data_IF_694607818917
#
_entry.id   IF_694607818917
#
_cell.length_a   1.000
_cell.length_b   1.000
_cell.length_c   1.000
_cell.angle_alpha   90.00
_cell.angle_beta   90.00
_cell.angle_gamma   90.00
#
_symmetry.space_group_name_H-M   'P 1'
#
loop_
_entity.id
_entity.type
_entity.pdbx_description
1 polymer ?
#
# COMPACT_ATOMS: atom_id res chain seq x y z
N UNK A 1 -10.60 -3.40 -8.02
CA UNK A 1 -9.39 -3.26 -6.54
C UNK A 1 -9.44 -1.62 -7.36
N UNK A 2 -9.23 -0.65 -6.46
CA UNK A 2 -8.62 0.24 -6.60
C UNK A 2 -6.70 0.12 -6.08
N UNK A 3 -6.01 1.12 -7.12
CA UNK A 3 -4.96 1.16 -6.74
C UNK A 3 -4.22 2.56 -5.82
N UNK A 4 -3.45 2.56 -4.61
CA UNK A 4 -3.05 4.04 -4.42
C UNK A 4 -1.80 4.42 -4.92
N UNK A 5 -1.96 5.82 -5.50
CA UNK A 5 -0.18 6.15 -5.54
C UNK A 5 0.70 7.64 -5.29
N UNK A 6 1.64 7.28 -4.49
CA UNK A 6 1.86 8.49 -3.26
C UNK A 6 3.55 8.17 -3.53
N UNK A 7 4.01 9.20 -2.87
CA UNK A 7 5.65 9.29 -2.55
C UNK A 7 5.74 8.77 -0.74
N UNK A 8 6.34 8.04 -0.80
CA UNK A 8 6.75 7.51 0.66
C UNK A 8 7.09 8.20 1.88
N UNK A 9 8.59 9.04 0.61
CA UNK A 9 9.23 9.65 1.61
C UNK A 9 9.97 8.89 3.10
N UNK A 10 10.27 10.31 3.76
CA UNK A 10 10.63 9.61 5.54
C UNK A 10 9.98 9.28 6.20
N UNK A 11 8.54 9.00 6.00
CA UNK A 11 7.10 8.51 6.70
C UNK A 11 7.59 7.23 7.40
N UNK A 12 7.27 7.10 8.78
CA UNK A 12 7.37 5.88 9.48
C UNK A 12 6.03 5.21 9.05
N UNK A 13 6.30 4.21 9.03
CA UNK A 13 5.09 3.24 8.12
C UNK A 13 4.85 1.57 8.78
N UNK A 14 3.87 1.44 8.40
CA UNK A 14 3.93 -0.26 8.81
C UNK A 14 4.34 -0.95 7.42
N UNK A 15 4.96 -1.50 7.32
CA UNK A 15 5.37 -2.30 5.77
C UNK A 15 4.94 -3.93 5.96
N UNK A 16 4.85 -4.63 5.16
CA UNK A 16 4.74 -5.82 4.43
C UNK A 16 6.00 -6.39 5.22
N UNK A 17 6.37 -7.57 5.43
CA UNK A 17 7.31 -8.02 5.82
C UNK A 17 7.33 -9.69 5.97
N UNK A 18 8.03 -10.42 5.43
CA UNK A 18 7.45 -11.75 5.95
C UNK A 18 7.42 -12.80 7.12
N UNK A 19 8.02 -11.58 8.01
CA UNK A 19 7.74 -11.45 9.54
C UNK A 19 6.18 -11.38 10.07
N UNK A 20 6.05 -10.47 9.46
CA UNK A 20 4.46 -10.14 9.69
C UNK A 20 3.30 -10.46 8.67
N UNK A 21 3.27 -10.94 7.57
CA UNK A 21 2.55 -11.54 6.70
C UNK A 21 1.37 -12.16 7.42
N UNK A 22 1.27 -12.93 8.45
CA UNK A 22 0.08 -13.75 8.87
C UNK A 22 -1.03 -12.67 9.54
N UNK A 23 0.00 -11.93 10.46
CA UNK A 23 -0.25 -10.97 11.19
C UNK A 23 -1.17 -9.75 10.36
N UNK A 24 -1.04 -9.11 9.43
CA UNK A 24 -1.80 -8.65 8.79
C UNK A 24 -2.77 -9.20 7.75
N UNK A 25 -3.01 -10.68 7.66
CA UNK A 25 -3.94 -10.96 6.92
C UNK A 25 -5.13 -11.23 7.68
N UNK A 26 -5.25 -11.08 9.18
CA UNK A 26 -6.22 -11.17 10.22
C UNK A 26 -7.42 -9.44 9.84
N UNK A 27 -8.43 -10.16 9.90
CA UNK A 27 -9.40 -8.82 10.24
C UNK A 27 -9.19 -7.61 10.91
N UNK A 28 -9.22 -6.14 10.15
CA UNK A 28 -9.15 -5.23 11.11
C UNK A 28 -7.31 -5.39 11.67
N UNK A 29 -6.51 -5.81 11.25
CA UNK A 29 -5.03 -6.16 11.57
C UNK A 29 -4.30 -4.57 12.05
N UNK A 30 -4.64 -3.77 10.97
CA UNK A 30 -4.42 -2.83 10.50
C UNK A 30 -5.04 -1.24 11.73
N UNK A 31 -5.64 -1.62 12.29
CA UNK A 31 -6.62 -0.84 12.92
C UNK A 31 -4.81 -0.76 14.06
N UNK A 32 -4.15 -1.79 14.36
CA UNK A 32 -3.35 -1.92 15.37
C UNK A 32 -2.09 -0.44 14.94
N UNK A 33 -2.11 0.44 13.89
CA UNK A 33 -0.85 1.01 13.18
C UNK A 33 -1.35 1.70 13.44
N UNK A 34 -0.94 3.11 13.76
CA UNK A 34 -1.04 4.35 13.18
C UNK A 34 -0.36 4.59 11.67
N UNK A 35 -1.65 4.60 11.02
CA UNK A 35 -1.57 5.09 9.70
C UNK A 35 -0.98 6.31 9.08
N UNK A 36 -0.12 6.09 8.07
CA UNK A 36 0.49 7.33 7.42
C UNK A 36 -0.66 7.87 7.01
N UNK A 37 -0.97 9.27 7.08
CA UNK A 37 -2.08 10.30 6.54
C UNK A 37 -3.33 10.04 4.96
N UNK A 38 -1.98 10.25 4.10
CA UNK A 38 -2.11 9.56 2.91
C UNK A 38 -2.40 7.95 2.38
N UNK A 39 -2.68 7.48 3.47
CA UNK A 39 -3.10 5.79 3.23
C UNK A 39 -4.60 5.61 3.88
N UNK A 40 -4.83 6.42 4.99
CA UNK A 40 -5.88 6.65 5.80
C UNK A 40 -6.96 7.24 4.97
N UNK A 41 -6.46 8.08 4.27
CA UNK A 41 -7.81 8.96 3.29
C UNK A 41 -7.71 8.37 1.87
N UNK A 42 -6.64 7.21 0.91
CA UNK A 42 -7.22 6.77 0.28
C UNK A 42 -7.76 5.78 0.49
N UNK A 43 -7.90 4.80 2.04
CA UNK A 43 -8.75 3.73 2.36
C UNK A 43 -10.39 4.66 2.82
N UNK A 44 -10.40 5.36 3.27
CA UNK A 44 -11.81 6.55 2.98
C UNK A 44 -12.35 6.39 1.99
N UNK A 45 -11.35 7.13 0.95
CA UNK A 45 -12.15 7.57 -0.51
C UNK A 45 -12.53 6.03 -1.34
N UNK A 46 -11.50 5.26 -0.97
CA UNK A 46 -12.19 3.80 -1.40
C UNK A 46 -13.29 3.10 -0.77
N UNK A 47 -13.58 3.08 0.83
CA UNK A 47 -15.12 3.07 1.10
C UNK A 47 -16.08 4.14 0.17
N UNK A 48 -16.49 5.18 0.57
CA UNK A 48 -16.95 6.22 -0.19
C UNK A 48 -17.26 5.74 -1.78
N UNK A 49 -16.37 5.69 -2.66
CA UNK A 49 -16.51 4.94 -3.74
C UNK A 49 -17.13 3.53 -4.04
N UNK A 50 -17.48 2.68 -2.63
CA UNK A 50 -18.39 1.36 -2.52
C UNK A 50 -17.21 0.48 -3.13
N UNK A 51 -15.82 0.51 -3.18
CA UNK A 51 -14.72 -0.43 -3.86
C UNK A 51 -14.34 -0.83 -2.70
N UNK A 52 -14.61 -2.70 -2.77
CA UNK A 52 -14.14 -3.81 -1.54
C UNK A 52 -13.04 -3.56 -1.17
N UNK A 53 -11.82 -3.39 -2.16
CA UNK A 53 -10.39 -3.61 -1.87
C UNK A 53 -9.08 -2.47 -2.27
N UNK A 54 -8.22 -1.89 -1.76
CA UNK A 54 -7.11 -1.07 -1.61
C UNK A 54 -6.43 -1.63 -2.23
N UNK A 55 -5.09 -1.33 -3.15
CA UNK A 55 -3.73 -1.44 -3.59
C UNK A 55 -3.01 -0.60 -2.68
N UNK A 56 -1.98 -1.01 -1.66
CA UNK A 56 -0.96 0.22 -1.08
C UNK A 56 0.17 -0.40 -1.27
N UNK A 57 0.98 -0.63 -2.16
CA UNK A 57 2.04 -1.14 -2.29
C UNK A 57 3.15 -1.31 -1.52
N UNK A 58 3.34 -0.36 -0.16
CA UNK A 58 4.03 -0.95 1.16
C UNK A 58 3.21 -1.89 2.04
N UNK A 59 2.21 -2.10 2.29
CA UNK A 59 1.32 -3.48 2.72
C UNK A 59 1.27 -4.48 2.00
N UNK A 60 1.20 -4.31 0.28
CA UNK A 60 1.08 -5.18 -0.37
C UNK A 60 2.20 -5.86 -1.18
N UNK A 61 3.53 -5.29 -1.40
CA UNK A 61 4.72 -6.00 -1.38
C UNK A 61 5.30 -6.12 -0.24
N UNK A 62 6.21 -7.41 -0.13
CA UNK A 62 7.26 -7.61 0.66
C UNK A 62 8.10 -6.64 0.88
N UNK A 63 8.04 -6.14 1.95
CA UNK A 63 9.41 -5.58 2.05
C UNK A 63 10.38 -5.93 2.90
N UNK A 64 10.70 -6.96 2.71
CA UNK A 64 12.09 -7.65 3.85
C UNK A 64 13.52 -7.52 3.15
N UNK A 65 14.27 -8.26 3.75
CA UNK A 65 15.70 -8.37 3.26
C UNK A 65 16.26 -9.40 3.00
N UNK A 66 15.55 -10.55 2.73
CA UNK A 66 16.05 -12.03 2.47
C UNK A 66 16.02 -11.86 0.95
N UNK A 67 16.83 -12.89 0.20
CA UNK A 67 17.19 -13.26 -0.50
C UNK A 67 15.94 -13.64 -1.65
N UNK A 68 14.78 -13.89 -0.91
CA UNK A 68 13.63 -14.53 -1.20
C UNK A 68 13.12 -13.17 -1.52
N UNK A 69 12.54 -12.54 -0.32
CA UNK A 69 12.21 -11.11 -0.40
C UNK A 69 12.15 -10.05 -1.46
N UNK A 70 13.42 -9.93 -1.95
CA UNK A 70 14.04 -9.12 -2.89
C UNK A 70 13.72 -9.43 -4.30
N UNK A 71 13.58 -11.23 -4.15
CA UNK A 71 13.56 -11.38 -5.21
C UNK A 71 11.97 -10.91 -5.76
N UNK A 72 10.64 -11.26 -5.01
CA UNK A 72 9.73 -11.39 -5.07
C UNK A 72 9.48 -9.74 -5.07
N UNK A 73 9.84 -8.76 -4.41
CA UNK A 73 9.84 -6.94 -4.44
C UNK A 73 10.12 -7.04 -5.89
N UNK A 74 11.25 -7.50 -6.87
CA UNK A 74 11.47 -7.39 -8.04
C UNK A 74 10.18 -7.30 -9.17
N UNK A 75 10.15 -9.43 -8.73
CA UNK A 75 8.55 -9.21 -9.36
C UNK A 75 7.42 -8.73 -9.52
N UNK A 76 7.01 -7.90 -8.34
CA UNK A 76 6.02 -7.27 -7.88
C UNK A 76 6.34 -6.15 -8.99
N UNK A 77 7.70 -5.41 -8.83
CA UNK A 77 8.06 -4.13 -9.47
C UNK A 77 7.88 -4.18 -11.08
N UNK A 78 8.26 -5.30 -11.70
CA UNK A 78 7.84 -5.44 -12.89
C UNK A 78 6.79 -5.59 -13.56
N UNK A 79 5.93 -5.99 -12.44
CA UNK A 79 4.41 -6.10 -12.54
C UNK A 79 3.59 -4.81 -12.11
N UNK A 80 4.42 -3.54 -11.68
CA UNK A 80 3.38 -2.69 -11.32
C UNK A 80 2.51 -1.93 -12.60
N UNK A 81 2.81 -1.90 -13.59
CA UNK A 81 2.27 -1.95 -14.74
C UNK A 81 0.95 -2.17 -14.77
N UNK A 82 1.31 -3.72 -14.84
CA UNK A 82 0.00 -4.29 -14.57
C UNK A 82 -0.96 -4.35 -13.83
N UNK A 83 -0.34 -4.04 -12.20
CA UNK A 83 -1.46 -3.82 -11.57
C UNK A 83 -2.36 -2.56 -11.60
N UNK A 84 -1.13 -1.57 -11.93
CA UNK A 84 -2.21 -0.21 -12.09
C UNK A 84 -3.12 -0.51 -13.14
N UNK A 85 -3.07 -0.94 -14.50
CA UNK A 85 -3.95 -1.48 -15.52
C UNK A 85 -5.07 -2.04 -14.95
N UNK A 86 -5.01 -3.02 -14.27
CA UNK A 86 -5.84 -3.95 -13.79
C UNK A 86 -7.15 -3.80 -12.27
N UNK A 87 -6.29 -1.64 -12.20
CA UNK A 87 -6.95 -1.20 -11.02
C UNK A 87 -8.65 -0.96 -11.76
N UNK A 88 -9.54 -0.78 -11.14
CA UNK A 88 -10.34 0.16 -11.42
C UNK A 88 -10.97 1.33 -11.66
N UNK A 89 -9.64 2.31 -10.94
CA UNK A 89 -9.09 3.61 -10.47
C UNK A 89 -7.72 3.48 -9.84
N UNK A 90 -6.76 4.34 -10.37
CA UNK A 90 -5.82 4.57 -9.23
C UNK A 90 -6.17 6.02 -8.34
N UNK A 91 -5.76 5.78 -7.09
CA UNK A 91 -5.65 7.07 -6.54
C UNK A 91 -4.35 8.18 -6.56
N UNK A 92 -4.30 9.27 -6.86
CA UNK A 92 -2.87 9.60 -6.96
C UNK A 92 -2.96 11.03 -6.20
N UNK A 93 -1.89 10.61 -5.16
CA UNK A 93 -1.59 11.57 -4.22
C UNK A 93 -0.20 12.99 -4.97
N UNK A 94 -0.91 13.54 -5.51
CA UNK A 94 -0.29 14.62 -6.72
C UNK A 94 0.48 15.10 -6.24
N UNK A 95 0.32 16.27 -4.82
CA UNK A 95 1.05 16.92 -4.29
C UNK A 95 1.91 16.07 -2.58
N UNK A 96 3.00 16.42 -2.02
CA UNK A 96 3.58 16.04 -1.24
C UNK A 96 4.56 15.03 -1.07
N UNK A 97 5.35 15.52 0.10
CA UNK A 97 6.80 14.93 -0.31
C UNK A 97 6.88 13.53 0.78
N UNK A 98 5.91 12.95 1.14
CA UNK A 98 5.86 11.45 2.17
C UNK A 98 4.46 11.10 1.94
N UNK A 99 4.47 10.17 2.88
CA UNK A 99 3.11 9.17 2.94
C UNK A 99 2.43 9.82 4.13
N UNK A 100 2.53 11.05 4.69
CA UNK A 100 2.16 11.57 5.83
C UNK A 100 1.07 12.71 4.85
N UNK A 101 1.45 13.58 4.07
CA UNK A 101 0.56 14.69 2.95
C UNK A 101 -0.66 14.80 3.12
N UNK A 102 -0.84 13.71 2.85
CA UNK A 102 -2.79 13.21 2.74
C UNK A 102 -3.20 12.82 1.13
N UNK A 103 -4.47 13.00 0.89
CA UNK A 103 -4.83 13.01 -0.45
C UNK A 103 -5.89 14.49 -0.54
#
# INVERSE_FOLDING_TARGET
>A
YAALSYVWGNAVQVKLGGYNEMSLQVKDSLLKFKLPQTISDAIHLTRLLAIKFLWVDVLCICQGQTDFDLRDRQDQLNNMGNIYHQASLTIIAACGDNANAGL
#
